data_IF_212389384186
#
_entry.id   IF_212389384186
#
_cell.length_a   1.000
_cell.length_b   1.000
_cell.length_c   1.000
_cell.angle_alpha   90.00
_cell.angle_beta   90.00
_cell.angle_gamma   90.00
#
_symmetry.space_group_name_H-M   'P 1'
#
loop_
_entity.id
_entity.type
_entity.pdbx_description
1 polymer ?
#
# COMPACT_ATOMS: atom_id res chain seq x y z
N UNK A 1 -10.62 91.42 37.64
CA UNK A 1 -10.84 91.04 36.04
C UNK A 1 -11.42 90.20 35.82
N UNK A 2 -13.13 90.63 35.22
CA UNK A 2 -14.26 90.10 34.90
C UNK A 2 -13.60 89.42 33.55
N UNK A 3 -12.73 87.84 33.28
CA UNK A 3 -12.50 87.69 32.15
C UNK A 3 -13.92 86.77 31.57
N UNK A 4 -13.82 87.53 30.61
CA UNK A 4 -15.45 87.50 29.09
C UNK A 4 -14.74 86.31 27.93
N UNK A 5 -15.29 85.78 27.76
CA UNK A 5 -15.10 84.44 26.64
C UNK A 5 -15.00 85.64 25.41
N UNK A 6 -13.96 85.39 23.96
CA UNK A 6 -14.38 85.71 22.92
C UNK A 6 -15.63 85.51 22.15
N UNK A 7 -16.09 86.75 21.84
CA UNK A 7 -17.01 86.63 21.22
C UNK A 7 -16.95 85.66 19.73
N UNK A 8 -16.42 85.31 18.66
CA UNK A 8 -16.00 84.33 17.60
C UNK A 8 -15.15 82.90 18.63
N UNK A 9 -15.97 82.14 18.84
CA UNK A 9 -15.41 80.60 19.45
C UNK A 9 -14.82 79.87 18.12
N UNK A 10 -13.70 79.37 18.31
CA UNK A 10 -12.70 78.79 17.27
C UNK A 10 -13.37 76.96 16.94
N UNK A 11 -13.46 76.68 16.29
CA UNK A 11 -13.94 75.27 15.36
C UNK A 11 -12.82 75.47 14.35
N UNK A 12 -13.07 73.79 13.94
CA UNK A 12 -12.26 72.73 13.13
C UNK A 12 -13.12 72.10 12.67
N UNK A 13 -12.97 71.44 11.66
CA UNK A 13 -13.47 70.26 10.54
C UNK A 13 -14.14 68.96 11.68
N UNK A 14 -13.76 68.81 13.00
CA UNK A 14 -14.07 67.86 14.11
C UNK A 14 -15.78 68.13 14.92
N UNK A 15 -15.77 69.95 14.48
CA UNK A 15 -16.30 70.24 16.31
C UNK A 15 -15.92 71.90 15.74
N UNK A 16 -16.77 72.05 17.11
CA UNK A 16 -17.31 73.66 17.29
C UNK A 16 -17.00 74.21 18.94
N UNK A 17 -16.69 74.93 19.89
CA UNK A 17 -16.94 75.45 20.94
C UNK A 17 -18.05 76.25 21.15
N UNK A 18 -18.95 75.59 22.05
CA UNK A 18 -20.11 76.43 22.16
C UNK A 18 -20.08 76.78 24.13
N UNK A 19 -21.23 77.96 24.67
CA UNK A 19 -21.53 78.49 25.91
C UNK A 19 -22.50 77.86 26.26
N UNK A 20 -22.64 77.05 27.38
CA UNK A 20 -23.70 76.67 28.16
C UNK A 20 -23.71 76.81 29.17
N UNK A 21 -24.59 77.79 29.52
CA UNK A 21 -24.63 78.00 31.05
C UNK A 21 -23.18 78.91 31.51
N UNK A 22 -22.84 79.33 30.99
CA UNK A 22 -21.15 80.49 31.49
C UNK A 22 -20.07 78.95 31.34
N UNK A 23 -20.32 77.83 30.84
CA UNK A 23 -18.98 76.82 30.52
C UNK A 23 -18.97 76.65 29.22
N UNK A 24 -17.35 76.51 28.49
CA UNK A 24 -17.14 76.50 26.87
C UNK A 24 -17.13 74.50 27.18
N UNK A 25 -17.87 74.16 26.00
CA UNK A 25 -17.70 72.95 25.88
C UNK A 25 -17.84 72.68 23.83
N UNK A 26 -16.78 72.07 24.33
CA UNK A 26 -16.58 71.35 22.62
C UNK A 26 -17.53 69.79 22.83
N UNK A 27 -18.30 70.33 21.39
CA UNK A 27 -19.24 69.88 20.58
C UNK A 27 -18.50 69.15 19.57
N UNK A 28 -17.96 67.93 19.39
CA UNK A 28 -17.41 67.46 18.33
C UNK A 28 -17.93 66.40 17.43
N UNK A 29 -18.35 66.02 16.71
CA UNK A 29 -18.65 64.75 15.45
C UNK A 29 -17.76 63.99 15.45
N UNK A 30 -17.58 62.87 15.76
CA UNK A 30 -16.15 61.71 14.96
C UNK A 30 -17.20 60.86 14.24
N UNK A 31 -16.99 60.77 13.11
CA UNK A 31 -17.64 59.83 11.76
C UNK A 31 -16.30 58.75 12.16
N UNK A 32 -17.49 57.58 13.24
CA UNK A 32 -16.91 56.31 13.34
C UNK A 32 -17.40 55.67 12.07
N UNK A 33 -16.35 55.22 11.01
CA UNK A 33 -16.45 54.55 9.99
C UNK A 33 -16.44 52.96 10.64
N UNK A 34 -17.40 52.38 10.37
CA UNK A 34 -18.23 50.94 10.69
C UNK A 34 -16.71 50.20 10.17
N UNK A 35 -16.06 49.54 10.98
CA UNK A 35 -15.38 48.26 10.27
C UNK A 35 -16.06 47.28 9.55
N UNK A 36 -16.05 47.70 8.48
CA UNK A 36 -16.78 46.35 7.56
C UNK A 36 -15.98 45.12 8.04
N UNK A 37 -16.77 44.04 8.44
CA UNK A 37 -16.30 42.41 8.74
C UNK A 37 -15.24 42.31 7.53
N UNK A 38 -13.89 41.36 7.08
CA UNK A 38 -13.86 41.29 6.02
C UNK A 38 -14.55 40.04 5.93
N UNK A 39 -14.42 39.39 4.61
CA UNK A 39 -15.55 38.11 4.01
C UNK A 39 -14.87 37.09 4.47
N UNK A 40 -15.34 36.42 5.29
CA UNK A 40 -14.44 34.88 5.09
C UNK A 40 -14.23 33.85 3.95
N UNK A 41 -13.94 33.65 3.70
CA UNK A 41 -13.46 32.81 2.42
C UNK A 41 -13.74 31.01 3.05
N UNK A 42 -14.18 29.89 2.48
CA UNK A 42 -14.37 28.70 2.69
C UNK A 42 -13.35 27.80 2.19
N UNK A 43 -12.99 27.36 3.31
CA UNK A 43 -11.54 27.21 2.64
C UNK A 43 -12.21 25.14 2.95
N UNK A 44 -11.40 24.36 1.72
CA UNK A 44 -12.27 23.18 1.65
C UNK A 44 -10.85 22.40 2.14
N UNK A 45 -11.57 20.95 2.05
CA UNK A 45 -10.30 19.79 2.91
C UNK A 45 -9.95 19.16 1.94
N UNK A 46 -8.50 18.86 1.84
CA UNK A 46 -8.14 18.09 0.79
C UNK A 46 -8.56 16.38 1.64
N UNK A 47 -8.54 15.24 0.47
CA UNK A 47 -9.22 13.99 0.89
C UNK A 47 -8.10 12.97 0.03
N UNK A 48 -8.00 11.83 0.89
CA UNK A 48 -6.72 11.05 0.02
C UNK A 48 -7.80 9.86 -0.34
N UNK A 49 -7.37 8.70 -1.66
CA UNK A 49 -8.34 8.02 -2.00
C UNK A 49 -7.18 6.48 -1.26
N UNK A 50 -7.82 5.47 -1.11
CA UNK A 50 -7.80 4.30 -0.16
C UNK A 50 -6.87 3.21 -0.46
N UNK A 51 -6.13 3.29 0.66
CA UNK A 51 -5.60 2.27 0.61
C UNK A 51 -5.80 1.02 0.65
N UNK A 52 -6.28 0.16 -0.78
CA UNK A 52 -6.77 -0.96 -0.63
C UNK A 52 -5.86 -1.91 -1.68
N UNK A 53 -5.20 -3.08 -1.21
CA UNK A 53 -4.83 -3.88 -2.03
C UNK A 53 -5.51 -4.85 -3.20
N UNK A 54 -5.41 -4.26 -4.12
CA UNK A 54 -6.00 -5.42 -5.23
C UNK A 54 -5.30 -6.07 -5.87
N UNK A 55 -6.22 -7.49 -6.48
CA UNK A 55 -4.72 -7.86 -6.84
C UNK A 55 -3.28 -7.96 -6.42
N UNK A 56 -2.99 -7.47 -5.23
CA UNK A 56 -1.62 -7.62 -4.78
C UNK A 56 -0.93 -6.80 -5.50
N UNK A 57 -1.24 -5.47 -6.13
CA UNK A 57 -0.49 -4.48 -6.75
C UNK A 57 0.02 -3.62 -5.04
N UNK A 58 0.89 -3.02 -4.81
CA UNK A 58 0.80 -2.20 -3.47
C UNK A 58 -0.08 -0.66 -4.05
N UNK A 59 -1.17 -0.66 -2.62
CA UNK A 59 -1.78 0.42 -3.01
C UNK A 59 -0.48 1.90 -2.97
N UNK A 60 -0.74 2.54 -4.08
CA UNK A 60 -0.10 3.72 -4.22
C UNK A 60 -1.19 4.73 -3.91
N UNK A 61 -1.74 5.75 -2.52
CA UNK A 61 -2.38 6.46 -2.33
C UNK A 61 -2.33 7.49 -3.06
N UNK A 62 -3.64 9.25 -3.47
CA UNK A 62 -2.88 10.30 -4.08
C UNK A 62 -3.93 10.88 -2.95
N UNK A 63 -3.19 11.66 -3.03
CA UNK A 63 -3.45 13.27 -2.41
C UNK A 63 -4.38 13.74 -3.54
N UNK A 64 -5.92 14.08 -2.81
CA UNK A 64 -6.90 14.92 -3.70
C UNK A 64 -6.54 16.48 -3.15
N UNK A 65 -5.93 17.39 -3.93
CA UNK A 65 -5.88 18.77 -3.22
C UNK A 65 -6.94 19.25 -4.07
N UNK A 66 -8.11 20.30 -3.24
CA UNK A 66 -9.32 20.97 -3.55
C UNK A 66 -8.59 21.81 -4.74
N UNK A 67 -9.64 21.78 -5.59
CA UNK A 67 -9.59 23.11 -6.74
C UNK A 67 -9.12 24.49 -6.29
N UNK A 68 -8.49 25.08 -6.56
CA UNK A 68 -8.52 26.60 -6.61
C UNK A 68 -9.27 27.19 -6.88
N UNK A 69 -9.70 28.30 -6.11
CA UNK A 69 -10.95 29.41 -6.45
C UNK A 69 -10.71 30.73 -6.61
N UNK A 70 -11.67 31.62 -6.87
CA UNK A 70 -10.89 32.95 -7.34
C UNK A 70 -10.51 34.06 -5.88
N UNK A 71 -10.66 32.57 -4.63
CA UNK A 71 -10.26 33.65 -3.62
C UNK A 71 -9.13 33.11 -2.87
N UNK A 72 -8.45 31.62 -3.49
CA UNK A 72 -7.96 30.89 -2.21
C UNK A 72 -6.45 29.72 -3.93
N UNK A 73 -5.89 30.17 -3.80
CA UNK A 73 -4.53 28.85 -4.45
C UNK A 73 -4.24 27.82 -3.32
N UNK A 74 -4.63 26.44 -3.56
CA UNK A 74 -4.25 25.33 -3.32
C UNK A 74 -3.02 24.74 -3.68
N UNK A 75 -2.00 24.12 -2.86
CA UNK A 75 -0.71 23.36 -3.50
C UNK A 75 -0.34 22.27 -2.52
N UNK A 76 -0.26 21.34 -3.60
CA UNK A 76 0.91 20.06 -2.59
C UNK A 76 2.03 20.59 -2.60
N UNK A 77 2.52 20.46 -1.28
CA UNK A 77 3.96 21.13 -1.22
C UNK A 77 4.58 19.53 -0.74
N UNK A 78 4.33 18.79 -0.06
CA UNK A 78 4.52 17.38 0.05
C UNK A 78 3.52 16.05 0.42
N UNK A 79 3.81 15.44 -1.05
CA UNK A 79 3.08 14.38 -1.48
C UNK A 79 3.08 12.89 0.10
N UNK A 80 2.54 12.34 0.04
CA UNK A 80 2.52 10.99 1.04
C UNK A 80 4.27 10.88 0.57
N UNK A 81 4.64 10.68 2.20
CA UNK A 81 5.65 9.89 2.26
C UNK A 81 6.17 8.28 2.61
N UNK A 82 6.92 7.76 3.32
CA UNK A 82 7.14 6.33 3.55
C UNK A 82 6.17 6.56 5.09
N UNK A 83 6.13 7.62 6.23
CA UNK A 83 5.23 7.37 7.11
C UNK A 83 4.28 7.59 7.00
N UNK A 84 3.36 8.25 6.24
CA UNK A 84 1.92 8.63 5.24
C UNK A 84 1.77 9.91 5.42
N UNK A 85 3.05 10.94 6.06
CA UNK A 85 2.50 12.14 6.14
C UNK A 85 2.51 13.03 5.05
N UNK A 86 1.70 14.06 4.67
CA UNK A 86 1.18 14.89 3.53
C UNK A 86 1.13 16.04 3.92
N UNK A 87 1.23 17.03 3.21
CA UNK A 87 1.02 18.45 3.44
C UNK A 87 0.58 19.08 2.01
N UNK A 88 -0.44 19.78 2.55
CA UNK A 88 -1.15 21.11 1.65
C UNK A 88 -1.14 22.23 2.28
N UNK A 89 -0.53 23.19 1.17
CA UNK A 89 -0.97 24.70 1.65
C UNK A 89 -1.69 25.47 0.91
N UNK A 90 -2.84 26.10 1.25
CA UNK A 90 -3.54 27.49 1.41
C UNK A 90 -3.14 28.93 0.77
N UNK A 91 -3.28 29.90 0.11
CA UNK A 91 -3.15 31.01 0.34
C UNK A 91 -4.29 31.60 -0.49
N UNK A 92 -4.64 33.25 0.51
CA UNK A 92 -5.37 33.90 0.31
C UNK A 92 -4.80 35.12 -1.31
N UNK A 93 -5.77 35.06 -2.23
CA UNK A 93 -5.26 35.63 -3.68
C UNK A 93 -5.48 37.44 -3.35
N UNK A 94 -7.24 37.55 -2.34
CA UNK A 94 -7.08 38.73 -2.31
C UNK A 94 -6.79 39.41 -0.93
N UNK A 95 -6.47 40.31 -0.42
CA UNK A 95 -5.98 41.10 0.94
C UNK A 95 -7.20 41.45 1.81
N UNK A 96 -8.43 41.72 1.30
CA UNK A 96 -9.53 41.78 1.77
C UNK A 96 -10.46 40.62 1.95
N UNK A 97 -10.38 39.57 1.87
CA UNK A 97 -10.52 38.51 2.60
C UNK A 97 -9.71 37.74 3.68
N UNK A 98 -10.85 37.13 4.67
CA UNK A 98 -9.88 36.51 5.70
C UNK A 98 -10.01 34.98 5.75
N UNK A 99 -9.16 34.07 6.37
CA UNK A 99 -9.64 32.57 6.54
C UNK A 99 -10.67 32.39 8.00
N UNK A 100 -11.73 31.66 7.94
CA UNK A 100 -12.54 31.10 8.75
C UNK A 100 -11.92 31.53 10.11
N UNK A 101 -12.66 31.98 10.93
CA UNK A 101 -12.31 32.12 12.71
C UNK A 101 -11.91 30.26 13.20
N UNK A 102 -13.14 29.27 12.60
CA UNK A 102 -12.83 28.15 12.59
C UNK A 102 -12.14 27.08 11.42
N UNK A 103 -11.20 26.82 11.92
CA UNK A 103 -10.67 26.02 10.82
C UNK A 103 -11.02 24.61 10.82
N UNK A 104 -11.56 24.13 9.70
CA UNK A 104 -11.80 22.70 9.32
C UNK A 104 -10.62 21.54 9.59
N UNK A 105 -11.45 20.79 9.68
CA UNK A 105 -10.68 19.24 9.87
C UNK A 105 -11.52 18.09 9.43
N UNK A 106 -10.61 16.98 9.33
CA UNK A 106 -10.92 15.80 8.91
C UNK A 106 -10.46 14.72 9.69
N UNK A 107 -10.94 13.00 9.30
CA UNK A 107 -9.86 11.94 9.39
C UNK A 107 -8.66 11.81 9.27
N UNK A 108 -8.13 12.71 8.40
CA UNK A 108 -6.47 12.53 7.94
C UNK A 108 -5.63 13.56 8.52
N UNK A 109 -6.18 14.92 8.93
CA UNK A 109 -5.42 16.17 9.24
C UNK A 109 -6.61 16.79 9.67
N UNK A 110 -5.65 18.26 9.66
CA UNK A 110 -6.56 19.48 10.12
C UNK A 110 -5.61 20.70 9.65
N UNK A 111 -6.31 21.48 9.20
CA UNK A 111 -6.02 23.37 9.00
C UNK A 111 -5.09 23.56 10.10
N UNK A 112 -4.50 24.56 9.68
CA UNK A 112 -3.37 25.09 11.09
C UNK A 112 -3.32 26.72 10.03
N UNK A 113 -2.40 27.66 11.07
CA UNK A 113 -2.23 28.76 10.24
C UNK A 113 -0.64 28.81 10.55
N UNK A 114 0.03 28.95 9.52
CA UNK A 114 1.41 29.30 9.53
C UNK A 114 1.69 30.44 9.26
N UNK A 115 2.02 31.53 9.71
CA UNK A 115 2.36 33.19 9.31
C UNK A 115 1.40 33.44 8.20
N UNK A 116 0.62 33.37 8.37
CA UNK A 116 -0.72 33.62 7.19
C UNK A 116 -0.98 32.76 5.82
N UNK A 117 0.21 31.45 5.82
CA UNK A 117 -0.80 30.21 5.16
C UNK A 117 -1.52 29.60 5.84
N UNK A 118 -2.47 29.15 5.04
CA UNK A 118 -2.83 28.11 5.81
C UNK A 118 -2.22 26.33 5.44
N UNK A 119 -1.68 25.72 6.50
CA UNK A 119 -1.19 24.75 6.08
C UNK A 119 -2.14 23.60 6.63
N UNK A 120 -2.22 22.64 5.91
CA UNK A 120 -3.22 20.93 6.02
C UNK A 120 -1.71 20.00 6.56
N UNK A 121 -2.01 19.76 7.38
CA UNK A 121 -0.79 18.56 7.64
C UNK A 121 -1.57 16.92 8.07
N UNK A 122 -1.30 16.83 7.22
CA UNK A 122 -2.56 15.16 6.81
C UNK A 122 -1.69 13.68 6.98
N UNK A 123 -2.20 12.59 7.89
CA UNK A 123 -1.37 11.57 7.88
C UNK A 123 -2.84 10.35 7.23
N UNK A 124 -1.74 9.68 6.82
CA UNK A 124 -2.63 8.13 6.58
C UNK A 124 -2.23 7.18 6.69
N UNK A 125 -3.01 5.97 7.39
CA UNK A 125 -2.43 4.81 7.63
C UNK A 125 -1.96 3.59 6.48
N UNK A 126 -0.64 3.62 6.30
CA UNK A 126 -0.22 2.98 5.19
C UNK A 126 -0.57 1.84 5.47
N UNK A 127 -1.38 0.67 5.02
CA UNK A 127 -1.29 -0.49 4.64
C UNK A 127 -1.15 -1.31 3.86
N UNK A 128 0.09 -1.96 4.03
CA UNK A 128 0.74 -2.79 3.29
C UNK A 128 0.48 -3.97 3.16
N UNK A 129 0.28 -4.94 1.87
CA UNK A 129 -0.48 -6.04 1.22
C UNK A 129 0.64 -6.98 2.54
N UNK A 130 -0.39 -8.20 2.67
CA UNK A 130 0.37 -9.53 2.86
C UNK A 130 1.25 -10.18 2.07
N UNK A 131 1.97 -10.91 2.09
CA UNK A 131 3.13 -10.96 1.45
C UNK A 131 3.21 -12.48 1.41
N UNK A 132 3.25 -13.24 0.11
CA UNK A 132 3.38 -14.72 0.15
C UNK A 132 4.54 -15.13 -0.39
N UNK A 133 5.16 -15.71 0.39
CA UNK A 133 6.76 -16.47 -0.65
C UNK A 133 5.89 -17.83 -0.81
N UNK A 134 6.17 -18.41 -2.11
CA UNK A 134 6.09 -19.85 -2.35
C UNK A 134 6.96 -20.73 -2.20
N UNK A 135 6.32 -22.16 -1.65
CA UNK A 135 7.36 -23.41 -1.28
C UNK A 135 7.12 -23.87 -2.84
N UNK A 136 8.31 -24.08 -3.25
CA UNK A 136 8.54 -25.21 -4.59
C UNK A 136 8.25 -26.75 -4.08
N UNK A 137 7.17 -27.18 -5.23
CA UNK A 137 7.07 -28.44 -4.93
C UNK A 137 8.14 -29.60 -5.02
N UNK A 138 7.81 -30.59 -4.81
CA UNK A 138 9.05 -32.04 -4.76
C UNK A 138 8.69 -32.88 -5.40
N UNK A 139 9.28 -34.18 -5.83
CA UNK A 139 9.22 -34.98 -6.20
C UNK A 139 9.80 -36.20 -5.77
N UNK A 140 8.65 -37.55 -4.99
CA UNK A 140 9.44 -38.47 -4.15
C UNK A 140 10.28 -39.27 -4.87
N UNK A 141 11.49 -39.94 -4.72
CA UNK A 141 12.18 -40.76 -5.54
C UNK A 141 11.65 -42.11 -5.66
N UNK A 142 12.13 -42.44 -7.15
CA UNK A 142 11.86 -43.66 -7.89
C UNK A 142 11.87 -44.94 -7.26
N UNK A 143 10.78 -45.88 -6.74
CA UNK A 143 11.74 -47.05 -5.60
C UNK A 143 11.43 -48.42 -7.05
N UNK A 144 12.46 -48.64 -7.37
CA UNK A 144 12.17 -50.52 -7.51
C UNK A 144 11.86 -51.25 -7.07
N UNK A 145 10.60 -52.17 -6.84
CA UNK A 145 10.63 -53.30 -6.19
C UNK A 145 10.56 -54.22 -6.79
N UNK A 146 11.58 -55.37 -6.75
CA UNK A 146 11.58 -56.48 -6.91
C UNK A 146 12.20 -57.08 -8.66
N UNK A 147 12.99 -55.74 -8.87
CA UNK A 147 13.64 -55.71 -10.17
C UNK A 147 12.59 -55.51 -11.29
N UNK A 148 11.21 -54.99 -11.14
CA UNK A 148 10.33 -54.39 -12.10
C UNK A 148 10.22 -53.31 -12.32
N UNK A 149 10.21 -52.67 -13.11
CA UNK A 149 10.04 -51.03 -13.03
C UNK A 149 8.30 -50.55 -13.19
N UNK A 150 8.00 -49.89 -11.94
CA UNK A 150 7.32 -49.21 -11.28
C UNK A 150 7.01 -48.19 -12.73
N UNK A 151 5.75 -47.90 -12.68
CA UNK A 151 5.37 -46.82 -13.70
C UNK A 151 6.34 -45.55 -13.70
N UNK A 152 6.67 -45.11 -14.04
CA UNK A 152 6.63 -43.64 -14.42
C UNK A 152 5.63 -42.58 -13.50
N UNK A 153 4.60 -42.69 -13.67
CA UNK A 153 3.16 -42.46 -12.59
C UNK A 153 3.49 -42.76 -11.81
N UNK A 154 4.40 -43.69 -10.98
CA UNK A 154 4.39 -43.90 -9.37
C UNK A 154 4.75 -43.16 -8.79
N UNK A 155 5.85 -42.04 -9.45
CA UNK A 155 6.51 -40.75 -8.67
C UNK A 155 5.26 -40.16 -8.01
N UNK A 156 5.33 -39.44 -7.03
CA UNK A 156 4.18 -38.74 -6.70
C UNK A 156 4.72 -37.04 -6.41
N UNK A 157 4.12 -36.63 -6.72
CA UNK A 157 4.63 -34.93 -6.41
C UNK A 157 3.83 -34.51 -5.10
N UNK A 158 4.71 -33.88 -4.01
CA UNK A 158 4.69 -32.89 -3.24
C UNK A 158 3.83 -32.01 -3.37
N UNK A 159 3.02 -31.89 -3.70
CA UNK A 159 2.55 -30.43 -3.57
C UNK A 159 2.53 -29.97 -1.77
N UNK A 160 3.04 -28.54 -1.71
CA UNK A 160 3.20 -28.14 -0.73
C UNK A 160 1.70 -27.58 0.07
N UNK A 161 1.59 -27.31 1.09
CA UNK A 161 0.27 -27.03 2.03
C UNK A 161 0.11 -26.03 2.29
N UNK A 162 -1.31 -25.48 1.89
CA UNK A 162 -2.02 -24.57 1.88
C UNK A 162 -1.66 -23.83 3.17
N UNK A 163 -2.05 -22.38 3.19
CA UNK A 163 -1.41 -21.62 4.14
C UNK A 163 -3.03 -20.12 3.88
N UNK A 164 -2.73 -19.27 4.56
CA UNK A 164 -4.22 -18.46 4.97
C UNK A 164 -4.22 -17.37 3.94
N UNK A 165 -2.62 -17.47 3.06
CA UNK A 165 -2.76 -16.47 1.65
C UNK A 165 -2.36 -16.97 0.73
N UNK A 166 -2.22 -17.88 0.53
CA UNK A 166 -1.67 -19.07 -0.84
C UNK A 166 -2.54 -20.77 -0.61
N UNK A 167 -3.19 -21.48 -1.79
CA UNK A 167 -3.19 -22.22 -1.89
C UNK A 167 -2.39 -22.90 -2.93
N UNK A 168 -2.42 -24.43 -2.86
CA UNK A 168 -1.47 -25.07 -4.08
C UNK A 168 -2.39 -26.07 -4.28
N UNK A 169 -2.04 -26.41 -5.72
CA UNK A 169 -3.42 -27.73 -6.37
C UNK A 169 -1.77 -28.25 -7.29
N UNK A 170 -2.29 -29.58 -7.53
CA UNK A 170 -1.61 -30.59 -8.86
C UNK A 170 -2.22 -29.97 -10.29
N UNK A 171 -2.28 -29.37 -11.04
CA UNK A 171 -2.98 -29.09 -11.92
C UNK A 171 -2.42 -29.83 -13.07
N UNK A 172 -1.29 -30.12 -13.78
CA UNK A 172 -1.06 -31.24 -14.24
C UNK A 172 -0.37 -32.48 -13.59
N UNK A 173 -0.68 -33.44 -13.58
CA UNK A 173 -0.26 -34.72 -12.87
C UNK A 173 1.42 -35.13 -14.02
N UNK A 174 2.32 -36.00 -13.42
CA UNK A 174 3.11 -36.46 -14.16
C UNK A 174 3.02 -36.66 -15.05
N UNK A 175 3.21 -36.48 -16.32
CA UNK A 175 2.75 -37.00 -17.56
C UNK A 175 3.75 -37.87 -18.40
N UNK A 176 3.52 -38.94 -19.14
CA UNK A 176 4.50 -39.78 -19.83
C UNK A 176 5.79 -39.01 -20.02
N UNK A 177 6.14 -38.02 -20.09
CA UNK A 177 7.57 -37.13 -21.02
C UNK A 177 8.00 -36.60 -19.42
N UNK A 178 7.62 -37.07 -18.07
CA UNK A 178 8.05 -36.36 -17.10
C UNK A 178 7.67 -34.99 -16.46
N UNK A 179 6.80 -34.40 -17.49
CA UNK A 179 6.28 -33.29 -16.65
C UNK A 179 5.57 -33.04 -15.87
N UNK A 180 5.29 -31.89 -15.25
CA UNK A 180 4.34 -31.87 -14.16
C UNK A 180 3.72 -30.32 -13.91
N UNK A 181 2.60 -30.39 -13.60
CA UNK A 181 2.11 -28.38 -12.97
C UNK A 181 1.73 -28.28 -12.01
N UNK A 182 2.44 -27.41 -10.71
CA UNK A 182 1.40 -26.97 -9.55
C UNK A 182 0.90 -25.51 -9.97
N UNK A 183 -0.14 -25.34 -10.11
CA UNK A 183 -0.63 -23.82 -9.90
C UNK A 183 -0.51 -23.29 -7.98
N UNK A 184 0.01 -22.36 -8.02
CA UNK A 184 -0.57 -21.15 -6.82
C UNK A 184 -1.42 -20.62 -7.02
N UNK A 185 -2.67 -20.44 -5.85
CA UNK A 185 -3.19 -19.08 -6.41
C UNK A 185 -3.50 -18.52 -4.95
N UNK A 186 -3.22 -16.85 -4.84
CA UNK A 186 -2.82 -16.27 -3.69
C UNK A 186 -4.33 -15.48 -3.17
N UNK A 187 -4.82 -15.35 -2.16
CA UNK A 187 -5.55 -14.17 -1.75
C UNK A 187 -5.96 -12.48 -2.57
N UNK A 188 -7.09 -12.39 -2.47
CA UNK A 188 -6.82 -11.02 -3.12
C UNK A 188 -6.66 -10.00 -2.59
N UNK A 189 -6.05 -9.74 -1.51
CA UNK A 189 -5.20 -9.10 -0.36
C UNK A 189 -3.70 -9.15 -0.12
N UNK A 190 -3.13 -10.36 -1.31
CA UNK A 190 -1.81 -10.86 -1.16
C UNK A 190 -1.09 -10.37 -2.54
N UNK A 191 0.58 -9.81 -2.02
CA UNK A 191 1.27 -9.48 -2.78
C UNK A 191 2.01 -10.89 -3.22
N UNK A 192 2.58 -11.38 -4.82
CA UNK A 192 3.66 -12.55 -4.48
C UNK A 192 4.50 -11.51 -3.74
N UNK A 193 5.25 -12.42 -2.85
CA UNK A 193 6.35 -12.62 -2.23
C UNK A 193 7.72 -13.45 -3.37
N UNK A 194 8.72 -14.16 -3.01
CA UNK A 194 9.88 -14.97 -3.77
C UNK A 194 8.92 -15.87 -4.12
N UNK A 195 9.15 -16.12 -5.28
CA UNK A 195 7.98 -16.90 -6.50
C UNK A 195 9.24 -17.88 -6.61
N UNK A 196 10.22 -18.23 -6.04
CA UNK A 196 10.70 -19.49 -6.04
C UNK A 196 10.39 -20.39 -7.25
N UNK A 197 10.89 -19.47 -8.40
CA UNK A 197 10.64 -20.39 -9.60
C UNK A 197 8.91 -20.79 -10.34
N UNK A 198 8.04 -20.35 -9.39
CA UNK A 198 7.47 -19.96 -10.03
C UNK A 198 6.63 -18.93 -11.35
N UNK A 199 5.93 -18.98 -12.11
CA UNK A 199 5.67 -17.90 -13.12
C UNK A 199 4.25 -17.20 -12.81
N UNK A 200 3.75 -16.28 -12.45
CA UNK A 200 2.88 -15.77 -12.09
C UNK A 200 2.39 -15.50 -13.76
N UNK A 201 0.97 -15.84 -13.87
CA UNK A 201 -0.16 -15.51 -15.18
C UNK A 201 -0.49 -14.35 -14.70
N UNK A 202 -0.39 -13.31 -15.74
CA UNK A 202 -1.01 -12.00 -15.95
C UNK A 202 -1.98 -12.25 -15.87
N UNK A 203 -2.78 -10.87 -15.22
CA UNK A 203 -4.57 -10.56 -14.74
C UNK A 203 -4.61 -11.32 -13.95
N UNK A 204 -4.24 -12.23 -13.15
CA UNK A 204 -4.62 -13.42 -12.19
C UNK A 204 -4.23 -13.19 -11.18
N UNK A 205 -4.74 -14.23 -9.90
CA UNK A 205 -4.19 -14.17 -8.62
C UNK A 205 -3.15 -15.36 -8.68
N UNK A 206 -3.37 -15.75 -10.14
CA UNK A 206 -2.16 -17.04 -10.04
C UNK A 206 -1.10 -17.32 -10.34
N UNK A 207 0.22 -18.53 -9.78
CA UNK A 207 1.42 -18.72 -10.59
C UNK A 207 1.38 -20.22 -10.92
N UNK A 208 2.20 -20.50 -11.82
CA UNK A 208 2.52 -21.46 -11.99
C UNK A 208 3.62 -22.12 -11.90
N UNK A 209 4.25 -23.43 -11.32
CA UNK A 209 5.11 -24.16 -11.34
C UNK A 209 5.55 -25.11 -12.36
N UNK A 210 6.16 -25.14 -13.33
CA UNK A 210 6.97 -26.45 -14.54
C UNK A 210 7.55 -27.23 -13.85
N UNK A 211 7.56 -28.67 -13.35
CA UNK A 211 8.41 -29.68 -13.32
C UNK A 211 8.74 -30.44 -14.11
N UNK A 212 9.69 -31.36 -14.17
CA UNK A 212 10.41 -32.40 -14.84
C UNK A 212 11.18 -33.13 -13.98
N UNK A 213 10.58 -34.33 -14.34
CA UNK A 213 11.25 -35.71 -13.70
C UNK A 213 12.23 -36.51 -14.76
N UNK A 214 13.45 -37.27 -13.85
CA UNK A 214 13.63 -37.81 -15.14
C UNK A 214 12.79 -39.45 -14.85
N UNK A 215 12.55 -39.77 -16.17
CA UNK A 215 12.74 -40.99 -15.86
C UNK A 215 13.41 -42.04 -16.10
N UNK A 216 14.03 -42.92 -15.47
CA UNK A 216 15.39 -43.60 -15.69
C UNK A 216 14.60 -45.07 -15.74
N UNK A 217 14.75 -46.18 -16.27
CA UNK A 217 13.76 -47.25 -16.46
C UNK A 217 14.99 -48.06 -15.39
N UNK A 218 13.98 -49.14 -14.49
CA UNK A 218 15.22 -50.00 -14.03
C UNK A 218 15.72 -50.91 -14.88
N UNK A 219 16.91 -50.82 -14.59
CA UNK A 219 18.09 -51.93 -15.29
C UNK A 219 17.31 -53.10 -14.52
N UNK A 220 17.21 -54.48 -15.44
CA UNK A 220 16.71 -55.81 -14.63
C UNK A 220 18.26 -56.69 -14.47
N UNK A 221 18.35 -56.48 -13.16
CA UNK A 221 19.38 -58.03 -12.85
C UNK A 221 18.73 -59.35 -13.58
N UNK A 222 19.94 -59.92 -13.94
CA UNK A 222 19.51 -61.17 -14.76
C UNK A 222 20.28 -61.99 -13.37
N UNK A 223 19.44 -63.12 -12.94
CA UNK A 223 19.62 -63.95 -11.94
C UNK A 223 21.20 -64.64 -12.70
N UNK A 224 21.87 -64.60 -11.80
CA UNK A 224 23.23 -65.84 -11.95
C UNK A 224 22.87 -67.10 -11.97
N UNK A 225 23.35 -67.54 -13.03
CA UNK A 225 23.03 -69.75 -13.52
C UNK A 225 23.33 -69.82 -12.26
N UNK A 226 23.24 -70.85 -11.07
CA UNK A 226 23.88 -71.04 -10.35
C UNK A 226 25.13 -71.94 -11.12
N UNK A 227 26.46 -71.69 -10.53
CA UNK A 227 27.42 -73.04 -11.10
C UNK A 227 27.44 -74.32 -10.53
N UNK A 228 27.09 -75.37 -11.28
CA UNK A 228 27.07 -76.56 -10.90
C UNK A 228 28.04 -77.38 -11.10
N UNK A 229 29.16 -77.98 -10.05
CA UNK A 229 30.20 -78.52 -10.59
C UNK A 229 30.14 -79.78 -10.34
N UNK A 230 29.64 -80.34 -11.50
CA UNK A 230 29.30 -81.79 -11.56
C UNK A 230 30.32 -82.78 -10.92
N UNK A 231 29.85 -83.73 -10.61
CA UNK A 231 30.41 -85.20 -9.39
C UNK A 231 31.82 -85.46 -10.64
N UNK A 232 33.13 -85.68 -10.30
CA UNK A 232 34.03 -86.42 -10.78
C UNK A 232 34.38 -87.90 -9.89
N UNK A 233 34.82 -88.82 -11.28
CA UNK A 233 35.08 -89.74 -10.43
C UNK A 233 36.62 -90.22 -11.41
N UNK A 234 37.43 -89.89 -10.30
CA UNK A 234 39.00 -90.21 -10.63
C UNK A 234 39.79 -91.12 -9.87
N UNK A 235 40.22 -92.03 -10.07
CA UNK A 235 40.62 -93.20 -9.88
C UNK A 235 39.74 -94.28 -8.79
N UNK A 236 38.86 -94.07 -8.80
CA UNK A 236 37.47 -94.68 -8.14
C UNK A 236 36.79 -94.07 -6.68
N UNK A 237 37.71 -92.80 -6.30
CA UNK A 237 36.87 -92.16 -5.57
C UNK A 237 35.99 -91.10 -6.17
N UNK A 238 34.42 -91.12 -5.52
CA UNK A 238 33.53 -90.14 -5.83
C UNK A 238 33.81 -88.87 -4.91
N UNK A 239 33.41 -87.96 -5.85
CA UNK A 239 33.91 -86.83 -5.03
C UNK A 239 32.18 -86.15 -5.11
N UNK A 240 31.37 -86.11 -4.40
CA UNK A 240 29.86 -84.98 -4.60
C UNK A 240 29.78 -83.63 -5.13
N UNK A 241 28.88 -83.57 -5.98
CA UNK A 241 28.69 -81.97 -6.54
C UNK A 241 28.39 -81.47 -5.58
N UNK A 242 28.82 -80.17 -5.84
CA UNK A 242 28.54 -78.88 -4.89
C UNK A 242 28.24 -77.69 -5.92
#
# INVERSE_FOLDING_TARGET
>A
DDKVWPDTLPSNSFGMWVELEGVMTFEGHVDIVPCVPAEEVDLALPTVDAYVCEGGVEPNPTVNVPADTDDIDYTLTADIDDNGDFVVTATLKNDDKVWPATLPSNSVGAWADVQGVMTFTGHVDIVLCDQADLVVPTVDAAVCVGGVQQDPQSKTVNVPANTDLVSYELTKAIAADGSYEVTATKDANTVWGNLNGFVPVDGTNTAVYSGQVEIVPCTPTTPALPDVTGNVCTGGEYTPAS
#
